data_IF_270394988817
#
_entry.id   IF_270394988817
#
_cell.length_a   1.000
_cell.length_b   1.000
_cell.length_c   1.000
_cell.angle_alpha   90.00
_cell.angle_beta   90.00
_cell.angle_gamma   90.00
#
_symmetry.space_group_name_H-M   'P 1'
#
loop_
_entity.id
_entity.type
_entity.pdbx_description
1 polymer ?
#
# COMPACT_ATOMS: atom_id res chain seq x y z
N UNK A 1 -28.73 -45.94 38.80
CA UNK A 1 -27.43 -45.39 39.35
C UNK A 1 -26.72 -45.52 37.95
N UNK A 2 -26.88 -44.37 37.13
CA UNK A 2 -26.46 -44.75 35.64
C UNK A 2 -25.51 -43.57 35.68
N UNK A 3 -24.20 -44.02 35.95
CA UNK A 3 -22.63 -42.99 35.48
C UNK A 3 -22.10 -43.04 33.93
N UNK A 4 -22.59 -41.28 34.09
CA UNK A 4 -22.23 -40.82 32.94
C UNK A 4 -20.69 -40.29 32.55
N UNK A 5 -19.82 -41.00 31.73
CA UNK A 5 -18.89 -40.60 31.79
C UNK A 5 -18.55 -39.52 30.75
N UNK A 6 -18.04 -38.75 31.36
CA UNK A 6 -17.61 -36.98 30.40
C UNK A 6 -16.39 -37.44 29.76
N UNK A 7 -16.33 -37.71 28.51
CA UNK A 7 -15.11 -37.50 27.77
C UNK A 7 -14.76 -36.02 27.28
N UNK A 8 -13.55 -35.76 28.16
CA UNK A 8 -12.67 -34.58 27.52
C UNK A 8 -12.04 -34.96 26.12
N UNK A 9 -12.25 -33.84 25.31
CA UNK A 9 -11.78 -34.32 24.28
C UNK A 9 -10.63 -32.90 24.29
N UNK A 10 -9.54 -33.49 24.34
CA UNK A 10 -8.32 -32.45 24.48
C UNK A 10 -8.11 -32.51 22.87
N UNK A 11 -8.36 -31.11 22.25
CA UNK A 11 -8.41 -30.83 21.27
C UNK A 11 -6.84 -30.14 20.99
N UNK A 12 -5.80 -30.47 20.71
CA UNK A 12 -4.33 -30.48 20.30
C UNK A 12 -4.15 -29.40 19.11
N UNK A 13 -4.48 -28.21 19.51
CA UNK A 13 -4.16 -27.42 18.34
C UNK A 13 -3.04 -27.33 17.83
N UNK A 14 -2.16 -28.28 17.33
CA UNK A 14 -0.65 -27.63 16.44
C UNK A 14 -0.65 -26.50 15.48
N UNK A 15 -0.55 -25.67 16.07
CA UNK A 15 0.61 -24.66 15.41
C UNK A 15 1.36 -25.03 14.89
N UNK A 16 0.98 -25.62 13.35
CA UNK A 16 2.43 -25.65 12.24
C UNK A 16 2.31 -24.62 12.26
N UNK A 17 4.01 -24.31 12.69
CA UNK A 17 4.76 -22.56 12.42
C UNK A 17 5.17 -22.79 11.35
N UNK A 18 4.18 -22.17 10.15
CA UNK A 18 5.10 -21.99 8.91
C UNK A 18 6.43 -21.82 8.93
N UNK A 19 7.79 -22.49 8.34
CA UNK A 19 8.83 -22.23 8.82
C UNK A 19 9.23 -20.90 8.14
N UNK A 20 9.52 -19.83 8.36
CA UNK A 20 9.93 -18.67 7.54
C UNK A 20 10.60 -18.83 6.44
N UNK A 21 10.68 -18.60 5.28
CA UNK A 21 11.53 -18.74 3.64
C UNK A 21 12.60 -17.73 4.50
N UNK A 22 14.04 -18.24 4.42
CA UNK A 22 15.27 -18.02 4.41
C UNK A 22 15.47 -17.22 2.87
N UNK A 23 15.79 -16.06 2.92
CA UNK A 23 16.56 -15.57 2.26
C UNK A 23 18.08 -15.92 1.67
N UNK A 24 18.05 -16.45 0.30
CA UNK A 24 18.91 -16.87 -0.44
C UNK A 24 19.52 -16.12 -0.94
N UNK A 25 21.03 -15.71 -0.32
CA UNK A 25 22.13 -15.03 -1.21
C UNK A 25 23.29 -15.76 -1.80
N UNK A 26 24.09 -15.16 -2.64
CA UNK A 26 24.76 -15.60 -3.13
C UNK A 26 26.05 -15.20 -3.49
N UNK A 27 25.90 -13.76 -3.47
CA UNK A 27 26.70 -12.89 -3.73
C UNK A 27 28.13 -13.10 -3.45
N UNK A 28 28.01 -13.06 -2.15
CA UNK A 28 29.70 -13.67 -1.16
C UNK A 28 30.57 -14.56 -1.68
N UNK A 29 29.71 -15.52 -1.57
CA UNK A 29 30.26 -17.08 -2.46
C UNK A 29 30.69 -16.26 -4.10
N UNK A 30 30.07 -15.86 -4.74
CA UNK A 30 30.18 -15.29 -6.38
C UNK A 30 31.40 -14.55 -6.55
N UNK A 31 31.65 -13.47 -5.50
CA UNK A 31 32.42 -12.56 -5.92
C UNK A 31 33.72 -12.37 -4.97
N UNK A 32 33.89 -13.55 -4.06
CA UNK A 32 34.60 -13.52 -2.91
C UNK A 32 35.29 -15.04 -2.42
N UNK A 33 33.97 -16.07 -2.97
CA UNK A 33 34.22 -17.73 -1.88
C UNK A 33 35.77 -17.83 -2.05
N UNK A 34 36.57 -17.87 -3.43
CA UNK A 34 37.79 -18.31 -3.33
C UNK A 34 38.76 -17.20 -2.93
N UNK A 35 38.81 -16.51 -2.46
CA UNK A 35 39.38 -15.20 -1.91
C UNK A 35 39.82 -15.29 -0.42
N UNK A 36 38.35 -15.27 0.21
CA UNK A 36 37.91 -14.91 1.66
C UNK A 36 36.51 -15.71 1.79
N UNK A 37 36.62 -17.30 1.83
CA UNK A 37 35.31 -17.98 1.56
C UNK A 37 34.92 -17.94 3.09
N UNK A 38 35.40 -17.37 4.45
CA UNK A 38 34.69 -17.42 5.63
C UNK A 38 33.86 -16.06 5.89
N UNK A 39 34.28 -15.12 4.81
CA UNK A 39 33.43 -13.76 4.48
C UNK A 39 32.21 -13.88 4.03
N UNK A 40 32.82 -14.73 2.68
CA UNK A 40 31.45 -14.82 1.99
C UNK A 40 30.38 -15.65 2.10
N UNK A 41 30.89 -16.59 3.29
CA UNK A 41 29.72 -17.16 4.44
C UNK A 41 28.93 -17.01 5.06
N UNK A 42 29.72 -16.22 6.09
CA UNK A 42 28.94 -15.06 6.99
C UNK A 42 27.78 -13.82 6.28
N UNK A 43 28.25 -13.34 5.15
CA UNK A 43 27.83 -12.54 4.24
C UNK A 43 26.18 -13.33 3.68
N UNK A 44 26.05 -14.58 3.06
CA UNK A 44 25.12 -14.78 2.56
C UNK A 44 24.72 -15.80 3.63
N UNK A 45 24.77 -16.50 4.30
CA UNK A 45 24.16 -17.52 4.95
C UNK A 45 23.94 -16.86 6.44
N UNK A 46 24.88 -15.73 7.31
CA UNK A 46 24.38 -15.27 8.47
C UNK A 46 23.77 -14.06 8.17
N UNK A 47 24.58 -12.61 7.54
CA UNK A 47 23.78 -11.79 7.28
C UNK A 47 22.47 -12.00 6.48
N UNK A 48 22.20 -12.64 5.37
CA UNK A 48 20.92 -12.45 4.45
C UNK A 48 20.34 -13.71 5.11
N UNK A 49 20.86 -15.23 5.07
CA UNK A 49 19.73 -16.52 5.45
C UNK A 49 19.77 -16.64 6.81
N UNK A 50 20.00 -15.56 7.92
CA UNK A 50 19.67 -15.80 8.99
C UNK A 50 19.05 -14.19 9.47
N UNK A 51 19.78 -12.91 9.76
CA UNK A 51 19.73 -11.54 9.98
C UNK A 51 18.51 -10.79 9.61
N UNK A 52 18.97 -10.62 8.34
CA UNK A 52 17.39 -10.10 7.19
C UNK A 52 16.44 -11.35 7.07
N UNK A 53 16.43 -12.76 7.28
CA UNK A 53 15.54 -13.19 7.09
C UNK A 53 14.33 -13.43 8.32
N UNK A 54 14.68 -12.24 9.12
CA UNK A 54 13.84 -12.32 10.90
C UNK A 54 12.97 -11.55 10.76
N UNK A 55 11.88 -11.29 9.50
CA UNK A 55 10.64 -10.37 8.73
C UNK A 55 10.01 -10.18 9.93
N UNK A 56 9.79 -11.24 10.96
CA UNK A 56 8.64 -11.33 11.84
C UNK A 56 9.44 -10.20 12.70
N UNK A 57 10.42 -10.19 13.46
CA UNK A 57 10.76 -9.10 13.92
C UNK A 57 11.15 -7.16 13.75
N UNK A 58 11.50 -7.66 12.32
CA UNK A 58 11.93 -5.86 11.30
C UNK A 58 11.54 -6.41 9.90
N UNK A 59 10.66 -5.72 9.46
CA UNK A 59 10.45 -6.01 7.75
C UNK A 59 11.31 -5.67 6.64
N UNK A 60 11.64 -5.94 5.96
CA UNK A 60 12.66 -6.14 5.00
C UNK A 60 12.62 -4.43 4.47
N UNK A 61 11.44 -3.86 4.25
CA UNK A 61 11.66 -2.52 4.10
C UNK A 61 12.23 -1.74 5.05
N UNK A 62 12.00 -1.84 6.57
CA UNK A 62 12.45 -1.33 7.79
C UNK A 62 14.27 -1.47 7.59
N UNK A 63 14.72 -2.99 7.30
CA UNK A 63 16.09 -2.87 7.39
C UNK A 63 16.40 -2.43 6.36
N UNK A 64 16.19 -2.27 5.06
CA UNK A 64 16.58 -1.68 3.97
C UNK A 64 16.51 -0.12 4.43
N UNK A 65 15.53 0.73 5.01
CA UNK A 65 15.65 1.60 5.89
C UNK A 65 17.15 2.10 6.67
N UNK A 66 17.08 1.28 7.81
CA UNK A 66 17.99 1.34 8.63
C UNK A 66 19.41 1.25 8.14
N UNK A 67 19.85 0.13 7.03
CA UNK A 67 20.85 -0.26 6.10
C UNK A 67 21.59 1.32 5.20
N UNK A 68 20.44 1.95 4.26
CA UNK A 68 20.59 2.99 3.36
C UNK A 68 21.19 4.21 4.40
N UNK A 69 20.55 4.23 5.53
CA UNK A 69 20.46 5.58 6.38
C UNK A 69 21.84 5.11 6.97
N UNK A 70 22.50 4.32 7.38
CA UNK A 70 23.57 4.08 8.10
C UNK A 70 24.82 4.21 7.35
N UNK A 71 24.73 3.46 5.82
CA UNK A 71 25.50 3.88 4.86
C UNK A 71 25.77 5.45 4.31
N UNK A 72 24.64 6.41 4.13
CA UNK A 72 24.86 7.20 4.14
C UNK A 72 25.60 8.05 5.02
N UNK A 73 25.15 7.75 6.26
CA UNK A 73 25.65 8.55 7.03
C UNK A 73 27.36 8.34 7.58
N UNK A 74 27.65 7.28 7.20
CA UNK A 74 29.28 6.65 7.49
C UNK A 74 30.11 7.51 5.80
N UNK A 75 29.11 7.99 4.83
CA UNK A 75 29.73 8.41 3.59
C UNK A 75 30.20 7.48 2.80
N UNK A 76 29.32 6.13 3.01
CA UNK A 76 29.47 5.02 1.94
C UNK A 76 28.09 5.48 0.80
N UNK A 77 29.10 5.65 -0.68
CA UNK A 77 27.78 6.86 -1.65
C UNK A 77 28.44 5.75 -2.64
N UNK A 78 29.14 4.56 -2.92
CA UNK A 78 29.22 3.72 -4.03
C UNK A 78 28.50 2.93 -4.37
N UNK A 79 28.99 1.95 -5.60
CA UNK A 79 28.30 0.38 -5.85
C UNK A 79 27.36 0.10 -4.33
N UNK A 80 28.03 -0.11 -3.25
CA UNK A 80 27.30 -0.59 -1.78
C UNK A 80 25.97 -0.07 -1.85
N UNK A 81 26.06 1.26 -1.76
CA UNK A 81 24.83 2.29 -1.84
C UNK A 81 23.52 1.97 -2.76
N UNK A 82 24.20 1.79 -3.94
CA UNK A 82 23.75 1.44 -5.17
C UNK A 82 22.68 0.40 -4.71
N UNK A 83 23.53 -0.72 -4.72
CA UNK A 83 23.09 -2.19 -4.46
C UNK A 83 21.78 -1.79 -3.04
N UNK A 84 21.74 -1.48 -2.26
CA UNK A 84 20.95 -0.84 -0.57
C UNK A 84 20.05 -0.25 -1.86
N UNK A 85 20.01 0.52 -2.03
CA UNK A 85 19.04 1.85 -2.97
C UNK A 85 17.97 0.97 -3.56
N UNK A 86 18.64 -0.17 -4.76
CA UNK A 86 18.15 -1.21 -5.52
C UNK A 86 17.05 -1.71 -4.24
N UNK A 87 17.62 -2.90 -3.47
CA UNK A 87 16.97 -3.72 -2.25
C UNK A 87 16.00 -2.90 -1.62
N UNK A 88 15.91 -1.17 -1.37
CA UNK A 88 15.37 -0.52 -0.79
C UNK A 88 13.97 -0.12 -1.57
N UNK A 89 13.79 0.17 -2.60
CA UNK A 89 13.01 -0.14 -4.07
C UNK A 89 12.14 -1.21 -4.00
N UNK A 90 13.19 -2.12 -4.08
CA UNK A 90 12.04 -3.51 -4.22
C UNK A 90 11.42 -4.00 -3.08
N UNK A 91 11.75 -3.63 -2.32
CA UNK A 91 11.05 -4.02 -0.41
C UNK A 91 9.91 -2.63 -0.35
N UNK A 92 10.20 -1.74 -1.09
CA UNK A 92 8.90 -0.77 -1.35
C UNK A 92 8.93 0.41 -1.21
N UNK A 93 10.25 0.84 -0.64
CA UNK A 93 10.59 2.45 -0.70
C UNK A 93 10.28 3.21 -1.60
N UNK A 94 9.48 4.18 -1.64
CA UNK A 94 8.98 5.11 -2.81
C UNK A 94 9.69 5.82 -3.68
N UNK A 95 9.47 6.79 -4.45
CA UNK A 95 10.39 7.81 -4.93
C UNK A 95 10.25 9.37 -3.71
N UNK A 96 9.09 9.01 -3.63
CA UNK A 96 8.71 10.34 -2.70
C UNK A 96 9.45 10.36 -0.97
N UNK A 97 9.23 8.63 -1.00
CA UNK A 97 9.74 8.56 0.55
C UNK A 97 11.74 8.65 0.96
N UNK A 98 12.49 7.80 -0.11
CA UNK A 98 13.63 8.14 -0.24
C UNK A 98 14.09 9.81 -0.43
N UNK A 99 13.30 10.47 -1.26
CA UNK A 99 13.64 11.80 -1.17
C UNK A 99 13.34 12.00 0.21
N UNK A 100 12.66 12.12 1.08
CA UNK A 100 12.21 12.80 1.76
C UNK A 100 13.40 11.93 3.07
N UNK A 101 13.73 10.94 3.18
CA UNK A 101 14.47 10.22 3.79
C UNK A 101 15.71 10.93 3.50
N UNK A 102 16.70 11.12 2.46
CA UNK A 102 17.72 11.68 2.07
C UNK A 102 17.86 13.05 2.69
N UNK A 103 16.61 13.83 2.46
CA UNK A 103 16.28 15.24 2.84
C UNK A 103 16.61 15.02 4.43
N UNK A 104 16.15 14.72 5.11
CA UNK A 104 15.91 14.25 6.70
C UNK A 104 17.64 13.69 6.73
N UNK A 105 18.24 12.97 6.61
CA UNK A 105 19.15 12.12 7.30
C UNK A 105 20.42 13.45 6.55
N UNK A 106 20.56 14.42 5.39
CA UNK A 106 20.69 15.72 5.32
C UNK A 106 21.10 16.45 6.35
N UNK A 107 20.59 16.48 7.25
CA UNK A 107 20.46 17.39 8.54
C UNK A 107 21.39 16.72 9.30
N UNK A 108 21.45 15.43 9.84
CA UNK A 108 22.49 14.70 10.81
C UNK A 108 23.83 13.97 10.57
N UNK A 109 23.87 13.98 8.55
CA UNK A 109 25.01 13.36 8.16
C UNK A 109 25.55 14.60 7.96
N UNK A 110 24.78 15.52 7.26
CA UNK A 110 25.56 16.15 6.33
C UNK A 110 25.35 16.22 5.39
N UNK A 111 25.31 17.67 3.77
CA UNK A 111 24.47 17.85 3.10
C UNK A 111 25.30 17.35 1.20
N UNK A 112 26.75 16.85 1.55
CA UNK A 112 27.74 16.36 0.69
C UNK A 112 27.55 15.34 0.61
N UNK A 113 26.77 14.26 1.57
CA UNK A 113 26.63 12.81 1.69
C UNK A 113 25.68 12.91 1.41
N UNK A 114 24.32 13.61 1.91
CA UNK A 114 22.92 13.82 0.75
C UNK A 114 22.88 13.77 -0.15
N UNK A 115 23.65 14.81 -1.38
CA UNK A 115 23.76 14.97 -2.19
C UNK A 115 24.13 13.77 -3.16
N UNK A 116 25.70 13.26 -2.46
CA UNK A 116 26.03 12.06 -3.23
C UNK A 116 24.99 11.04 -3.33
N UNK A 117 23.91 10.69 -2.20
CA UNK A 117 22.98 9.72 -2.14
C UNK A 117 22.12 9.78 -2.92
N UNK A 118 21.84 11.18 -3.32
CA UNK A 118 20.72 11.69 -4.02
C UNK A 118 21.01 11.08 -5.51
N UNK A 119 22.20 11.26 -5.86
CA UNK A 119 22.89 11.14 -7.49
C UNK A 119 22.61 9.42 -7.83
N UNK A 120 22.69 9.06 -6.90
CA UNK A 120 22.37 7.48 -6.42
C UNK A 120 20.84 6.86 -6.66
N UNK A 121 20.08 7.69 -5.71
CA UNK A 121 19.08 7.12 -5.82
C UNK A 121 18.44 7.67 -6.84
N UNK A 122 18.17 8.98 -7.64
CA UNK A 122 17.87 9.06 -8.84
C UNK A 122 18.17 8.56 -10.05
N UNK A 123 18.94 7.33 -10.06
CA UNK A 123 19.45 6.49 -11.07
C UNK A 123 18.63 5.34 -10.44
N UNK A 124 18.52 4.89 -9.34
CA UNK A 124 17.50 3.86 -9.26
C UNK A 124 16.11 3.79 -9.14
N UNK A 125 15.84 5.25 -9.11
CA UNK A 125 14.79 5.48 -9.32
C UNK A 125 14.23 6.22 -10.57
N UNK A 126 15.20 6.13 -11.61
CA UNK A 126 14.58 6.97 -12.93
C UNK A 126 14.10 6.27 -13.96
N UNK A 127 13.68 5.12 -13.70
CA UNK A 127 12.62 4.61 -14.28
C UNK A 127 11.07 4.26 -13.66
N UNK A 128 10.55 5.25 -12.64
CA UNK A 128 9.73 5.04 -12.24
C UNK A 128 8.33 6.14 -12.49
N UNK A 129 8.79 6.40 -14.14
CA UNK A 129 7.56 7.61 -14.67
C UNK A 129 6.61 6.15 -15.22
N UNK A 130 6.32 5.17 -15.20
CA UNK A 130 5.38 4.29 -15.91
C UNK A 130 4.60 3.90 -14.84
N UNK A 131 3.07 4.60 -14.89
CA UNK A 131 2.09 4.37 -14.20
C UNK A 131 1.97 2.66 -13.67
N UNK A 132 2.71 1.83 -14.21
CA UNK A 132 2.68 0.16 -13.71
C UNK A 132 3.39 0.09 -12.86
N UNK A 133 4.49 0.87 -12.68
CA UNK A 133 5.79 0.52 -11.35
C UNK A 133 5.18 1.69 -10.21
N UNK A 134 4.40 2.51 -10.47
CA UNK A 134 3.45 3.28 -9.29
C UNK A 134 2.47 2.11 -8.88
N UNK A 135 1.48 1.54 -9.82
CA UNK A 135 0.88 0.75 -9.32
C UNK A 135 1.25 -0.47 -8.69
N UNK A 136 2.25 -1.03 -8.85
CA UNK A 136 2.88 -1.74 -8.06
C UNK A 136 3.48 -1.52 -6.43
N UNK A 137 4.11 -0.31 -6.72
CA UNK A 137 4.50 0.80 -5.32
C UNK A 137 2.83 0.65 -4.07
N UNK A 138 2.52 1.16 -5.06
CA UNK A 138 0.71 1.17 -4.11
C UNK A 138 0.36 -0.20 -3.49
N UNK A 139 0.53 -1.28 -4.74
CA UNK A 139 -0.48 -2.77 -4.27
C UNK A 139 0.51 -2.75 -2.81
N UNK A 140 2.02 -2.65 -2.77
CA UNK A 140 2.82 -3.74 -2.08
C UNK A 140 2.65 -2.72 -0.02
N UNK A 141 1.86 -1.44 0.11
CA UNK A 141 1.31 -0.91 0.98
C UNK A 141 -0.15 -1.38 1.40
N UNK A 142 -0.91 -2.46 0.46
CA UNK A 142 -2.12 -2.84 0.99
C UNK A 142 -1.88 -4.06 1.31
N UNK A 143 -2.96 -4.16 2.08
CA UNK A 143 -3.64 -5.39 2.84
C UNK A 143 -4.44 -6.25 1.47
N UNK A 144 -5.18 -5.58 1.06
CA UNK A 144 -6.07 -5.95 -0.19
C UNK A 144 -5.96 -5.94 -1.44
N UNK A 145 -5.73 -6.64 -2.62
CA UNK A 145 -5.51 -6.67 -3.77
C UNK A 145 -6.19 -5.11 -4.40
N UNK A 146 -5.58 -4.74 -5.55
CA UNK A 146 -5.98 -3.82 -6.40
C UNK A 146 -7.12 -3.85 -6.76
N UNK A 147 -6.90 -5.38 -7.88
CA UNK A 147 -7.70 -5.82 -8.46
C UNK A 147 -7.27 -5.38 -9.92
N UNK A 148 -9.12 -5.88 -10.63
CA UNK A 148 -8.58 -5.80 -12.03
C UNK A 148 -9.09 -4.24 -12.15
N UNK A 149 -9.07 -3.81 -13.51
CA UNK A 149 -9.14 -2.43 -13.80
C UNK A 149 -11.00 -2.48 -13.79
N UNK A 150 -11.64 -1.55 -13.19
CA UNK A 150 -13.14 -0.91 -13.61
C UNK A 150 -13.83 -0.74 -14.88
N UNK A 151 -13.74 -1.75 -15.85
CA UNK A 151 -14.30 -1.67 -16.80
C UNK A 151 -15.82 -1.81 -17.06
N UNK A 152 -16.32 -2.46 -16.39
CA UNK A 152 -17.82 -2.07 -16.07
C UNK A 152 -17.89 -0.66 -16.18
N UNK A 153 -17.73 0.09 -14.73
CA UNK A 153 -18.09 1.27 -14.54
C UNK A 153 -17.43 2.66 -14.79
N UNK A 154 -16.51 2.13 -16.00
CA UNK A 154 -15.39 3.29 -16.43
C UNK A 154 -16.01 4.18 -16.80
N UNK A 155 -17.07 4.44 -17.21
CA UNK A 155 -17.82 6.08 -18.08
C UNK A 155 -18.52 6.40 -17.12
N UNK A 156 -18.95 5.94 -15.46
CA UNK A 156 -18.90 6.71 -14.73
C UNK A 156 -17.85 7.26 -13.87
N UNK A 157 -16.06 7.32 -14.10
CA UNK A 157 -14.98 7.73 -13.84
C UNK A 157 -14.51 8.61 -14.09
N UNK A 158 -13.75 9.78 -13.75
CA UNK A 158 -12.24 10.60 -14.27
C UNK A 158 -11.04 9.72 -13.93
N UNK A 159 -10.71 9.29 -14.98
CA UNK A 159 -9.17 8.47 -14.80
C UNK A 159 -9.72 7.05 -14.46
N UNK A 160 -8.52 6.21 -14.11
CA UNK A 160 -8.06 4.77 -13.94
C UNK A 160 -8.72 4.40 -12.68
N UNK A 161 -9.22 3.41 -12.63
CA UNK A 161 -10.08 3.13 -11.21
C UNK A 161 -9.97 1.43 -11.36
N UNK A 162 -9.73 0.61 -10.23
CA UNK A 162 -9.60 -0.79 -10.04
C UNK A 162 -10.52 -1.20 -9.14
N UNK A 163 -10.59 -2.64 -8.94
CA UNK A 163 -12.14 -3.18 -8.65
C UNK A 163 -11.94 -4.88 -7.95
N UNK A 164 -11.62 -4.40 -6.83
CA UNK A 164 -11.40 -6.19 -5.88
C UNK A 164 -12.46 -6.73 -5.15
N UNK A 165 -13.86 -7.66 -5.75
CA UNK A 165 -14.76 -7.95 -4.51
C UNK A 165 -13.74 -8.53 -3.34
N UNK A 166 -13.82 -7.94 -2.15
CA UNK A 166 -13.44 -9.17 -1.39
C UNK A 166 -14.40 -10.15 -0.61
N UNK A 167 -16.34 -9.45 -0.32
CA UNK A 167 -17.18 -10.19 -0.20
C UNK A 167 -18.01 -10.24 -0.95
N UNK A 168 -18.99 -11.62 -1.20
CA UNK A 168 -20.23 -11.75 -1.77
C UNK A 168 -21.29 -12.00 -1.19
N UNK A 169 -20.97 -12.76 0.35
CA UNK A 169 -21.99 -12.84 0.78
C UNK A 169 -22.24 -12.11 2.09
N UNK A 170 -23.45 -12.00 2.22
CA UNK A 170 -24.54 -11.29 3.26
C UNK A 170 -24.15 -9.70 3.10
N UNK A 171 -22.97 -9.44 2.94
CA UNK A 171 -22.43 -7.82 2.37
C UNK A 171 -21.82 -8.17 1.32
N UNK A 172 -22.05 -7.44 0.28
CA UNK A 172 -20.87 -7.42 -0.90
C UNK A 172 -20.00 -6.14 -0.55
N UNK A 173 -18.91 -6.41 -0.61
CA UNK A 173 -17.80 -5.58 -0.09
C UNK A 173 -16.51 -5.32 -1.29
N UNK A 174 -16.61 -4.56 -2.12
CA UNK A 174 -14.95 -4.46 -3.02
C UNK A 174 -14.31 -3.44 -2.10
N UNK A 175 -12.30 -3.63 -2.66
CA UNK A 175 -11.66 -2.75 -2.55
C UNK A 175 -11.56 -1.99 -3.81
N UNK A 176 -12.40 -0.73 -3.65
CA UNK A 176 -12.05 0.08 -4.90
C UNK A 176 -10.65 1.16 -4.83
N UNK A 177 -10.17 0.92 -5.78
CA UNK A 177 -8.54 1.70 -6.04
C UNK A 177 -8.80 2.76 -7.14
N UNK A 178 -7.88 3.78 -6.79
CA UNK A 178 -8.21 4.71 -7.54
C UNK A 178 -6.82 5.62 -7.67
N UNK A 179 -6.43 5.68 -9.31
CA UNK A 179 -5.25 6.48 -9.44
C UNK A 179 -5.55 7.99 -9.16
N UNK A 180 -3.77 8.59 -9.36
CA UNK A 180 -4.04 9.90 -8.64
C UNK A 180 -4.93 11.27 -9.54
N UNK A 181 -5.95 11.69 -8.70
CA UNK A 181 -6.76 12.43 -9.32
C UNK A 181 -7.73 11.82 -9.97
N UNK A 182 -8.15 10.43 -9.94
CA UNK A 182 -9.43 9.88 -10.35
C UNK A 182 -10.06 10.14 -9.50
N UNK A 183 -11.97 10.42 -9.99
CA UNK A 183 -12.72 10.26 -9.07
C UNK A 183 -13.89 9.73 -9.89
N UNK A 184 -15.20 9.44 -8.65
CA UNK A 184 -16.35 9.02 -9.73
C UNK A 184 -17.33 10.06 -9.72
N UNK A 185 -18.28 9.73 -10.56
CA UNK A 185 -19.12 10.51 -10.55
C UNK A 185 -20.05 11.14 -9.39
N UNK A 186 -20.72 11.78 -9.53
CA UNK A 186 -21.79 12.21 -8.80
C UNK A 186 -22.96 11.19 -8.94
N UNK A 187 -23.38 10.44 -7.52
CA UNK A 187 -24.32 9.07 -7.64
C UNK A 187 -24.99 9.14 -6.22
N UNK A 188 -26.10 8.02 -6.17
CA UNK A 188 -26.78 8.11 -5.60
C UNK A 188 -26.96 6.44 -5.39
N UNK A 189 -27.37 6.43 -3.74
CA UNK A 189 -27.89 4.78 -3.38
C UNK A 189 -29.00 5.10 -2.81
N UNK A 190 -29.85 4.67 -3.58
CA UNK A 190 -31.38 4.58 -3.70
C UNK A 190 -31.59 3.49 -2.78
N UNK A 191 -32.56 3.67 -1.78
CA UNK A 191 -33.44 2.48 -1.42
C UNK A 191 -34.83 2.88 -0.45
N UNK A 192 -35.61 2.54 -0.49
CA UNK A 192 -36.96 2.56 0.58
C UNK A 192 -36.36 1.99 1.80
N UNK A 193 -36.08 1.81 2.46
CA UNK A 193 -35.92 1.53 3.96
C UNK A 193 -34.23 0.82 3.98
N UNK A 194 -33.39 1.39 5.19
CA UNK A 194 -32.06 0.82 4.83
C UNK A 194 -31.01 0.96 3.78
N UNK A 195 -30.55 0.42 3.42
CA UNK A 195 -29.47 0.74 2.11
C UNK A 195 -28.47 2.33 2.69
N UNK A 196 -27.88 2.44 1.52
CA UNK A 196 -26.55 3.63 1.70
C UNK A 196 -25.11 2.65 1.63
N UNK A 197 -24.46 3.25 2.11
CA UNK A 197 -22.74 2.69 1.73
C UNK A 197 -22.18 3.30 2.89
N UNK A 198 -21.42 2.49 3.01
CA UNK A 198 -20.04 2.65 3.55
C UNK A 198 -18.54 2.95 3.44
N UNK A 199 -17.77 3.38 3.68
CA UNK A 199 -16.41 3.39 2.86
C UNK A 199 -15.87 3.49 4.01
N UNK A 200 -15.05 2.53 4.09
CA UNK A 200 -13.50 2.72 5.37
C UNK A 200 -11.90 2.98 4.16
N UNK A 201 -11.47 4.12 4.61
CA UNK A 201 -9.90 4.29 3.99
C UNK A 201 -9.09 3.52 4.25
N UNK A 202 -8.20 2.19 3.41
CA UNK A 202 -7.40 1.51 3.01
C UNK A 202 -6.06 1.63 2.83
N UNK A 203 -5.65 2.71 2.34
CA UNK A 203 -4.41 3.16 1.62
C UNK A 203 -4.76 4.50 1.34
N UNK A 204 -3.27 5.52 0.92
CA UNK A 204 -3.86 6.61 0.32
C UNK A 204 -4.47 7.31 0.89
N UNK A 205 -4.68 8.18 0.00
CA UNK A 205 -5.52 9.85 0.46
C UNK A 205 -6.29 10.22 -0.90
N UNK A 206 -7.46 10.38 0.04
CA UNK A 206 -8.65 10.27 -0.88
C UNK A 206 -9.65 11.39 -0.40
N UNK A 207 -11.16 11.59 -1.25
CA UNK A 207 -11.87 12.48 -0.49
C UNK A 207 -13.45 12.10 -0.60
N UNK A 208 -14.26 12.07 -0.05
CA UNK A 208 -15.62 11.73 0.06
C UNK A 208 -16.40 13.53 0.07
N UNK A 209 -17.26 13.53 -0.75
CA UNK A 209 -18.34 14.96 -0.64
C UNK A 209 -19.53 14.43 -0.87
N UNK A 210 -20.60 14.75 -0.06
CA UNK A 210 -22.00 15.07 -0.08
C UNK A 210 -22.45 16.59 -0.97
N UNK A 211 -23.16 16.22 -1.53
CA UNK A 211 -23.78 18.00 -2.32
C UNK A 211 -24.41 18.71 -1.56
N UNK A 212 -23.52 19.83 -1.33
CA UNK A 212 -23.71 21.32 -0.29
C UNK A 212 -22.90 21.30 0.65
N UNK A 213 -22.67 20.24 0.69
CA UNK A 213 -21.60 20.09 2.10
C UNK A 213 -19.84 20.26 1.82
N UNK A 214 -18.83 20.50 2.82
CA UNK A 214 -17.66 20.65 2.70
C UNK A 214 -17.26 18.70 1.95
N UNK A 215 -16.17 18.73 1.33
CA UNK A 215 -15.69 17.77 1.17
C UNK A 215 -14.58 17.33 2.73
N UNK A 216 -14.66 15.80 2.85
CA UNK A 216 -13.99 15.38 3.59
C UNK A 216 -12.92 14.36 3.39
N UNK A 217 -11.58 14.08 3.93
CA UNK A 217 -10.23 14.08 3.37
C UNK A 217 -10.43 11.94 3.53
N UNK A 218 -10.18 11.25 3.58
CA UNK A 218 -10.25 9.74 3.70
C UNK A 218 -8.73 9.47 3.11
N UNK A 219 -8.26 9.31 5.18
CA UNK A 219 -6.86 8.35 5.56
C UNK A 219 -7.31 6.99 5.55
N UNK A 220 -6.04 6.15 5.72
CA UNK A 220 -6.55 5.13 6.30
C UNK A 220 -7.00 4.93 7.67
N UNK A 221 -7.98 4.28 7.61
CA UNK A 221 -9.28 3.89 8.87
C UNK A 221 -10.11 4.80 9.01
N UNK A 222 -10.19 6.04 8.39
CA UNK A 222 -11.54 6.98 8.11
C UNK A 222 -12.70 5.94 7.95
N UNK A 223 -13.80 6.54 8.39
CA UNK A 223 -14.98 5.40 8.23
C UNK A 223 -15.88 6.63 7.82
N UNK A 224 -16.71 6.63 6.70
CA UNK A 224 -17.92 7.12 6.11
C UNK A 224 -18.72 6.89 5.82
N UNK A 225 -19.96 6.89 6.79
CA UNK A 225 -21.05 6.40 6.18
C UNK A 225 -22.20 7.43 5.63
N UNK A 226 -22.64 6.66 4.66
CA UNK A 226 -23.42 7.44 3.62
C UNK A 226 -24.82 6.86 3.60
N UNK A 227 -25.65 7.76 3.87
CA UNK A 227 -26.92 7.05 4.56
C UNK A 227 -27.85 7.10 2.74
N UNK A 228 -28.71 6.10 2.71
CA UNK A 228 -29.49 5.80 1.11
C UNK A 228 -29.96 7.30 0.97
N UNK A 229 -30.24 7.54 -0.36
CA UNK A 229 -30.97 8.57 -0.92
C UNK A 229 -29.76 10.15 -1.05
N UNK A 230 -28.61 10.19 -0.44
CA UNK A 230 -27.41 10.88 -0.26
C UNK A 230 -26.69 10.96 -1.94
N UNK A 231 -26.62 12.23 -2.41
CA UNK A 231 -26.11 12.29 -3.20
C UNK A 231 -24.72 12.82 -3.03
N UNK A 232 -23.51 11.92 -3.75
CA UNK A 232 -22.37 12.15 -3.10
C UNK A 232 -21.26 11.63 -3.76
N UNK A 233 -20.00 11.81 -4.17
CA UNK A 233 -18.85 11.17 -4.77
C UNK A 233 -17.93 11.13 -4.21
N UNK A 234 -16.74 10.46 -4.52
CA UNK A 234 -15.74 10.13 -4.11
C UNK A 234 -14.52 9.65 -4.96
N UNK A 235 -13.18 9.72 -4.31
CA UNK A 235 -11.91 10.01 -5.17
C UNK A 235 -10.73 10.41 -4.51
N UNK A 236 -10.06 9.55 -5.42
CA UNK A 236 -8.22 10.28 -5.27
C UNK A 236 -7.91 11.52 -5.01
N UNK A 237 -6.98 12.10 -4.28
CA UNK A 237 -6.42 13.36 -4.08
C UNK A 237 -5.50 13.44 -5.38
N UNK A 238 -5.30 14.62 -5.85
CA UNK A 238 -4.63 14.80 -7.24
C UNK A 238 -3.42 13.69 -7.70
N UNK A 239 -2.18 13.68 -6.23
CA UNK A 239 -1.01 13.58 -6.33
C UNK A 239 -0.57 12.18 -6.03
N UNK A 240 -1.70 11.64 -5.09
CA UNK A 240 -1.24 10.05 -4.69
C UNK A 240 -2.57 8.77 -4.76
N UNK A 241 -2.11 8.04 -4.82
CA UNK A 241 -3.04 6.65 -5.50
C UNK A 241 -4.00 6.77 -4.00
N UNK A 242 -5.12 5.88 -4.01
CA UNK A 242 -6.26 6.04 -3.02
C UNK A 242 -7.00 4.68 -3.35
N UNK A 243 -7.09 3.92 -2.28
CA UNK A 243 -8.14 2.99 -1.59
C UNK A 243 -8.99 3.32 -0.50
N UNK A 244 -9.92 2.38 -0.89
CA UNK A 244 -11.10 2.03 0.14
C UNK A 244 -12.07 0.88 0.12
N UNK A 245 -12.28 0.34 1.31
CA UNK A 245 -13.18 -0.71 1.07
C UNK A 245 -14.54 0.29 1.00
N UNK A 246 -15.87 -0.12 0.16
CA UNK A 246 -16.91 0.07 0.04
C UNK A 246 -17.88 -1.04 -0.11
N UNK A 247 -18.61 -0.81 1.10
CA UNK A 247 -19.85 -1.60 1.65
C UNK A 247 -21.38 -1.20 1.06
N UNK A 248 -21.82 -2.16 0.50
CA UNK A 248 -23.31 -1.80 -0.13
C UNK A 248 -23.78 -2.81 1.00
N UNK A 249 -24.71 -1.58 1.78
CA UNK A 249 -25.66 -1.65 2.66
C UNK A 249 -26.88 -2.31 2.14
N UNK A 250 -27.41 -3.33 2.70
CA UNK A 250 -28.52 -4.03 2.35
C UNK A 250 -29.63 -2.93 2.76
N UNK A 251 -30.65 -3.20 1.60
CA UNK A 251 -31.89 -1.92 1.84
C UNK A 251 -33.14 -2.42 0.23
N UNK A 252 -34.18 -1.92 1.02
CA UNK A 252 -35.24 -2.30 0.32
C UNK A 252 -35.47 -1.15 -1.32
N UNK A 253 -35.35 -1.61 -1.83
CA UNK A 253 -35.06 -1.41 -3.27
C UNK A 253 -34.00 -1.10 -3.83
N UNK A 254 -33.27 -1.74 -3.07
CA UNK A 254 -31.86 -0.59 -3.72
C UNK A 254 -31.80 -0.54 -4.94
N UNK A 255 -30.41 0.45 -5.61
CA UNK A 255 -30.34 0.51 -6.88
C UNK A 255 -29.38 2.11 -6.47
N UNK A 256 -28.29 1.64 -7.71
CA UNK A 256 -27.54 2.83 -7.81
C UNK A 256 -27.69 3.64 -8.92
N UNK A 257 -28.12 5.06 -8.98
CA UNK A 257 -27.88 6.59 -9.84
C UNK A 257 -27.02 6.77 -10.08
N UNK A 258 -26.36 6.76 -11.39
CA UNK A 258 -25.18 7.59 -11.59
C UNK A 258 -25.68 8.72 -12.16
N UNK A 259 -25.16 10.01 -11.94
CA UNK A 259 -25.33 11.11 -12.20
C UNK A 259 -24.08 12.19 -12.94
N UNK A 260 -24.13 13.09 -13.45
CA UNK A 260 -23.01 14.17 -13.70
C UNK A 260 -21.66 13.89 -13.10
N UNK A 261 -20.77 14.10 -14.26
CA UNK A 261 -19.15 14.13 -13.26
C UNK A 261 -19.03 15.40 -12.66
N UNK A 262 -17.79 14.82 -11.58
CA UNK A 262 -17.71 15.93 -11.00
C UNK A 262 -16.63 16.81 -11.40
N UNK A 263 -16.80 18.33 -11.92
CA UNK A 263 -16.20 18.90 -12.93
C UNK A 263 -14.70 19.52 -11.76
N UNK A 264 -13.57 19.05 -12.79
CA UNK A 264 -11.99 19.83 -12.67
C UNK A 264 -11.87 21.31 -11.50
N UNK A 265 -13.19 22.49 -11.77
CA UNK A 265 -12.83 23.57 -11.19
C UNK A 265 -13.23 23.04 -9.48
N UNK A 266 -14.32 22.40 -9.14
CA UNK A 266 -14.40 22.04 -7.75
C UNK A 266 -13.80 20.96 -7.32
N UNK A 267 -13.27 19.72 -8.07
CA UNK A 267 -12.22 19.19 -7.66
C UNK A 267 -11.27 19.49 -7.26
N UNK A 268 -10.82 20.41 -8.00
CA UNK A 268 -9.34 21.20 -8.02
C UNK A 268 -9.00 22.17 -6.50
N UNK A 269 -10.24 22.47 -5.69
CA UNK A 269 -10.95 23.65 -5.00
C UNK A 269 -10.06 23.13 -3.58
N UNK A 270 -10.58 21.59 -3.81
CA UNK A 270 -10.40 20.72 -2.26
C UNK A 270 -9.41 20.52 -2.66
N UNK A 271 -8.26 20.56 -3.28
CA UNK A 271 -6.89 19.88 -2.97
C UNK A 271 -5.77 20.84 -2.24
N UNK A 272 -6.18 22.18 -2.15
CA UNK A 272 -5.69 23.11 -1.17
C UNK A 272 -5.36 22.77 0.23
#
# INVERSE_FOLDING_TARGET
>A
MNKIYLFLVFSILTTIGMAQEKIKQTAGRDQLGTFAPKFAELNDDVLFGEVWSRTDRLGLRDRSLVTITSLISQGITDSSLTFHLQSARNNGITRTEIAEIITHIGFYAGWPKAWAAFRLAKEVWAEDTNGEDAKAAFQREMIFPIGEPNAAYARYFTGNSYLAPISREQVYISNVTFEPGCRNNWHIHRAKKGGGQMLIGVAGRGWYQEEGKPAVEILPGTVIHIPANVKHWHGAAADIWFAHLAFEIPGEGSSNEWLEPVNDEAYNKIQK
#
